data_IF_839183528235
#
_entry.id   IF_839183528235
#
_cell.length_a   1.000
_cell.length_b   1.000
_cell.length_c   1.000
_cell.angle_alpha   90.00
_cell.angle_beta   90.00
_cell.angle_gamma   90.00
#
_symmetry.space_group_name_H-M   'P 1'
#
loop_
_entity.id
_entity.type
_entity.pdbx_description
1 polymer ?
#
# COMPACT_ATOMS: atom_id res chain seq x y z
N UNK A 1 16.95 1.01 12.62
CA UNK A 1 15.76 -0.16 12.42
C UNK A 1 16.90 -1.40 12.09
N UNK A 2 16.79 -2.37 12.83
CA UNK A 2 17.42 -3.88 12.46
C UNK A 2 16.60 -4.59 11.59
N UNK A 3 17.92 -5.16 10.81
CA UNK A 3 17.51 -6.26 9.40
C UNK A 3 16.03 -6.86 9.16
N UNK A 4 15.81 -7.46 10.83
CA UNK A 4 14.42 -7.92 10.72
C UNK A 4 13.11 -6.87 10.69
N UNK A 5 13.16 -5.82 11.38
CA UNK A 5 11.98 -5.16 11.21
C UNK A 5 12.10 -4.17 10.02
N UNK A 6 13.08 -4.26 9.62
CA UNK A 6 13.22 -3.46 8.18
C UNK A 6 12.42 -4.02 7.27
N UNK A 7 12.59 -5.48 6.63
CA UNK A 7 12.53 -6.26 6.22
C UNK A 7 10.23 -6.35 6.43
N UNK A 8 9.83 -6.55 8.14
CA UNK A 8 8.71 -6.57 8.28
C UNK A 8 7.65 -5.17 8.21
N UNK A 9 8.47 -4.23 8.44
CA UNK A 9 8.13 -2.62 7.90
C UNK A 9 7.58 -2.57 6.37
N UNK A 10 8.34 -3.17 5.47
CA UNK A 10 8.55 -3.72 3.77
C UNK A 10 7.27 -4.51 3.62
N UNK A 11 7.46 -5.69 4.44
CA UNK A 11 6.09 -6.41 4.21
C UNK A 11 4.65 -5.84 4.65
N UNK A 12 4.46 -5.03 5.92
CA UNK A 12 3.44 -4.00 6.21
C UNK A 12 3.11 -3.03 5.18
N UNK A 13 4.17 -2.50 4.07
CA UNK A 13 4.07 -1.95 3.51
C UNK A 13 2.97 -1.80 2.15
N UNK A 14 4.06 -3.10 1.24
CA UNK A 14 3.31 -3.94 0.41
C UNK A 14 2.12 -4.94 0.67
N UNK A 15 1.66 -5.33 1.65
CA UNK A 15 0.44 -5.55 2.15
C UNK A 15 -0.68 -4.16 2.04
N UNK A 16 -0.25 -3.70 2.82
CA UNK A 16 -0.90 -2.24 2.75
C UNK A 16 -1.48 -2.24 1.17
N UNK A 17 -1.09 -1.84 -0.10
CA UNK A 17 -1.36 -1.97 -1.29
C UNK A 17 -2.41 -3.15 -1.40
N UNK A 18 -1.20 -4.43 -1.25
CA UNK A 18 -2.43 -5.56 -1.60
C UNK A 18 -3.66 -5.61 -1.16
N UNK A 19 -3.59 -5.52 -0.18
CA UNK A 19 -5.20 -5.47 0.63
C UNK A 19 -6.16 -4.51 -0.04
N UNK A 20 -5.53 -3.34 -0.56
CA UNK A 20 -6.46 -2.16 -1.63
C UNK A 20 -6.82 -3.18 -2.72
N UNK A 21 -5.63 -4.16 -3.30
CA UNK A 21 -5.68 -3.93 -4.89
C UNK A 21 -6.82 -5.48 -5.11
N UNK A 22 -6.54 -6.52 -3.68
CA UNK A 22 -7.27 -7.14 -3.73
C UNK A 22 -8.99 -7.36 -3.69
N UNK A 23 -9.29 -6.07 -3.21
CA UNK A 23 -11.07 -5.58 -3.30
C UNK A 23 -11.09 -4.76 -4.64
N UNK A 24 -9.75 -4.14 -5.35
CA UNK A 24 -9.98 -3.31 -6.29
C UNK A 24 -10.04 -4.50 -7.54
N UNK A 25 -9.94 -5.47 -7.41
CA UNK A 25 -9.56 -6.34 -8.29
C UNK A 25 -10.48 -7.27 -8.42
N UNK A 26 -11.79 -7.40 -7.19
CA UNK A 26 -13.25 -8.05 -6.85
C UNK A 26 -14.37 -7.38 -7.56
N UNK A 27 -13.58 -5.70 -7.51
CA UNK A 27 -14.68 -4.94 -8.44
C UNK A 27 -14.53 -4.91 -9.35
N UNK A 28 -13.34 -4.97 -10.41
CA UNK A 28 -12.50 -5.09 -11.58
C UNK A 28 -12.53 -6.34 -12.00
N UNK A 29 -12.94 -7.15 -12.28
CA UNK A 29 -12.36 -8.49 -12.82
C UNK A 29 -11.43 -8.70 -14.10
N UNK A 30 -11.27 -7.29 -14.52
CA UNK A 30 -9.81 -7.67 -15.73
C UNK A 30 -8.45 -7.58 -15.06
N UNK A 31 -8.51 -6.95 -13.85
CA UNK A 31 -6.86 -6.63 -13.48
C UNK A 31 -6.75 -8.34 -12.69
N UNK A 32 -5.21 -8.56 -12.58
CA UNK A 32 -4.91 -9.32 -11.71
C UNK A 32 -3.09 -8.77 -11.42
N UNK A 33 -2.92 -10.13 -10.01
CA UNK A 33 -1.52 -9.58 -9.34
C UNK A 33 -0.61 -10.26 -10.64
N UNK A 34 0.12 -9.85 -11.10
CA UNK A 34 1.23 -10.37 -11.95
C UNK A 34 3.14 -10.15 -11.07
N UNK A 35 3.16 -9.66 -10.21
CA UNK A 35 4.31 -9.38 -9.00
C UNK A 35 4.23 -9.57 -7.91
N UNK A 36 4.81 -10.12 -7.18
CA UNK A 36 5.29 -9.54 -5.71
C UNK A 36 6.39 -10.00 -5.62
N UNK A 37 7.98 -8.48 -4.88
CA UNK A 37 8.92 -8.79 -4.67
C UNK A 37 9.32 -8.43 -3.31
N UNK A 38 10.12 -8.71 -3.11
CA UNK A 38 11.13 -7.99 -1.90
C UNK A 38 12.77 -7.78 -2.60
N UNK A 39 13.36 -7.00 -2.54
CA UNK A 39 15.18 -6.80 -2.47
C UNK A 39 15.60 -6.05 -1.27
N UNK A 40 17.09 -6.78 -1.06
CA UNK A 40 17.67 -6.16 -0.44
C UNK A 40 19.11 -5.79 -1.01
N UNK A 41 19.61 -4.79 -0.40
CA UNK A 41 20.88 -3.57 -0.82
C UNK A 41 21.60 -3.66 0.52
N UNK A 42 22.61 -3.98 1.05
CA UNK A 42 23.29 -3.54 1.98
C UNK A 42 24.29 -2.27 1.79
N UNK A 43 24.29 -1.14 1.05
CA UNK A 43 25.01 -0.29 0.71
C UNK A 43 23.91 0.76 0.62
N UNK A 44 22.33 0.63 0.86
CA UNK A 44 21.67 1.86 0.01
C UNK A 44 21.98 2.93 0.54
N UNK A 45 21.66 4.03 0.03
CA UNK A 45 21.86 5.50 0.74
C UNK A 45 20.50 5.84 1.36
N UNK A 46 19.21 5.17 0.69
CA UNK A 46 18.26 4.83 1.39
C UNK A 46 18.18 4.75 3.54
N UNK A 47 17.49 5.05 3.99
CA UNK A 47 16.91 5.09 5.38
C UNK A 47 17.27 3.46 5.72
N UNK A 48 16.27 3.04 4.95
CA UNK A 48 15.89 1.37 4.61
C UNK A 48 17.01 0.60 3.93
N UNK A 49 16.95 -0.90 4.00
CA UNK A 49 18.03 -1.10 3.05
C UNK A 49 16.78 -2.32 2.12
N UNK A 50 15.81 -2.94 2.91
CA UNK A 50 15.20 -3.33 2.12
C UNK A 50 13.65 -2.56 1.61
N UNK A 51 13.59 -2.94 0.11
CA UNK A 51 12.49 -2.32 -0.89
C UNK A 51 11.55 -3.75 -1.26
N UNK A 52 10.74 -3.19 -2.22
CA UNK A 52 9.59 -4.31 -2.75
C UNK A 52 8.82 -3.49 -3.42
N UNK A 53 8.23 -4.59 -4.39
CA UNK A 53 6.42 -3.87 -4.78
C UNK A 53 5.58 -5.02 -5.03
N UNK A 54 4.50 -4.50 -5.05
CA UNK A 54 2.94 -5.57 -5.98
C UNK A 54 2.91 -4.57 -7.10
N UNK A 55 2.73 -5.43 -8.21
CA UNK A 55 2.51 -5.53 -9.50
C UNK A 55 1.04 -5.81 -9.85
N UNK A 56 -0.08 -5.07 -10.32
CA UNK A 56 -1.31 -5.32 -11.07
C UNK A 56 -1.30 -5.05 -12.27
N UNK A 57 -1.33 -5.91 -13.03
CA UNK A 57 -2.21 -5.80 -14.28
C UNK A 57 -3.63 -5.77 -14.89
N UNK A 58 -4.38 -4.91 -15.72
CA UNK A 58 -3.45 -4.33 -16.74
C UNK A 58 -2.86 -3.10 -16.13
N UNK A 59 -1.54 -2.41 -16.51
CA UNK A 59 -1.86 -0.88 -15.99
C UNK A 59 -2.34 0.19 -16.73
N UNK A 60 -3.24 0.88 -15.82
CA UNK A 60 -4.29 1.84 -16.18
C UNK A 60 -2.84 3.74 -16.36
N UNK A 61 -2.93 3.92 -17.55
CA UNK A 61 -2.53 5.68 -17.84
C UNK A 61 -3.25 6.49 -16.82
N UNK A 62 -2.38 7.25 -16.06
CA UNK A 62 -3.16 8.24 -15.22
C UNK A 62 -4.39 9.27 -15.99
N UNK A 63 -4.30 9.43 -17.22
CA UNK A 63 -5.40 10.20 -18.31
C UNK A 63 -6.41 9.64 -18.39
N UNK A 64 -6.14 7.86 -18.82
CA UNK A 64 -7.35 7.19 -18.84
C UNK A 64 -8.09 6.17 -17.25
N UNK A 65 -7.44 6.39 -16.52
CA UNK A 65 -7.46 6.37 -15.33
C UNK A 65 -9.19 7.27 -14.50
N UNK A 66 -8.55 8.76 -15.07
CA UNK A 66 -9.47 9.96 -14.55
C UNK A 66 -10.99 9.78 -15.50
N UNK A 67 -11.28 8.77 -15.90
CA UNK A 67 -12.18 8.75 -16.33
C UNK A 67 -13.18 7.74 -15.91
N UNK A 68 -12.68 7.16 -15.08
CA UNK A 68 -13.51 5.98 -13.95
C UNK A 68 -13.31 6.24 -12.46
N UNK A 69 -14.15 7.28 -11.66
CA UNK A 69 -14.30 7.68 -10.55
C UNK A 69 -13.64 6.70 -9.81
N UNK A 70 -14.88 5.23 -9.86
CA UNK A 70 -13.90 4.32 -8.86
C UNK A 70 -13.29 3.47 -9.23
N UNK A 71 -12.21 3.54 -10.04
CA UNK A 71 -10.85 2.79 -10.42
C UNK A 71 -10.31 4.44 -9.55
N UNK A 72 -10.24 5.40 -9.86
CA UNK A 72 -9.55 6.91 -9.22
C UNK A 72 -9.71 6.51 -7.44
N UNK A 73 -10.98 6.48 -7.33
CA UNK A 73 -10.94 6.13 -5.52
C UNK A 73 -10.21 5.01 -5.31
N UNK A 74 -10.18 4.11 -5.38
CA UNK A 74 -8.97 2.69 -5.19
C UNK A 74 -7.83 3.32 -5.29
N UNK A 75 -7.30 3.90 -6.36
CA UNK A 75 -5.82 3.92 -6.72
C UNK A 75 -5.18 5.06 -5.78
N UNK A 76 -6.57 6.28 -5.46
CA UNK A 76 -5.96 6.97 -4.39
C UNK A 76 -5.84 6.59 -2.96
N UNK A 77 -6.45 5.41 -2.57
CA UNK A 77 -6.47 4.65 -1.49
C UNK A 77 -5.42 3.78 -1.71
N UNK A 78 -5.01 2.81 -2.23
CA UNK A 78 -3.47 1.98 -3.06
C UNK A 78 -2.63 2.83 -2.97
N UNK A 79 -2.70 4.01 -3.55
CA UNK A 79 -1.21 4.71 -3.03
C UNK A 79 -0.87 5.55 -1.86
N UNK A 80 -1.75 5.68 -0.87
CA UNK A 80 -1.07 5.78 0.03
C UNK A 80 -1.18 4.57 1.31
N UNK A 81 -2.02 3.69 1.29
CA UNK A 81 -2.15 2.62 2.03
C UNK A 81 -0.75 1.90 2.44
N UNK A 82 0.22 1.70 1.72
CA UNK A 82 1.65 1.40 2.30
C UNK A 82 1.97 2.19 2.97
N UNK A 83 2.07 3.21 2.78
CA UNK A 83 2.70 4.18 3.81
C UNK A 83 2.17 4.14 5.05
N UNK A 84 0.43 4.45 5.07
CA UNK A 84 -0.03 4.17 6.22
C UNK A 84 -0.29 3.01 7.34
N UNK A 85 0.25 1.66 6.53
CA UNK A 85 0.04 0.38 7.22
C UNK A 85 1.27 0.27 7.74
N UNK A 86 2.59 0.28 7.05
CA UNK A 86 4.03 0.93 7.69
C UNK A 86 3.69 1.55 9.19
N UNK A 87 3.05 3.25 8.69
CA UNK A 87 3.38 3.93 9.94
C UNK A 87 2.53 3.20 11.54
N UNK A 88 1.37 3.00 11.12
CA UNK A 88 1.32 1.72 12.08
C UNK A 88 1.68 0.89 12.74
N UNK A 89 2.27 -0.16 11.91
CA UNK A 89 3.32 -1.14 12.47
C UNK A 89 4.41 -0.33 13.41
N UNK A 90 5.11 0.49 12.29
CA UNK A 90 6.32 1.03 13.51
C UNK A 90 6.19 1.82 14.46
N UNK A 91 4.75 2.58 14.71
CA UNK A 91 4.13 3.32 15.74
C UNK A 91 4.12 1.70 16.92
N UNK A 92 3.20 0.83 16.61
CA UNK A 92 2.91 -0.25 17.28
C UNK A 92 4.17 -0.66 18.35
N UNK A 93 5.33 -0.86 17.78
CA UNK A 93 6.38 -1.10 18.05
C UNK A 93 7.33 -0.11 18.82
N UNK A 94 6.89 0.98 18.91
CA UNK A 94 7.27 2.25 19.48
C UNK A 94 8.51 2.95 18.97
N UNK A 95 8.32 2.65 18.02
CA UNK A 95 9.20 4.08 16.52
C UNK A 95 8.60 5.42 16.39
N UNK A 96 9.16 6.30 16.98
CA UNK A 96 8.64 7.92 16.67
C UNK A 96 8.94 8.16 14.76
N UNK A 97 7.46 7.72 14.63
CA UNK A 97 7.44 8.03 12.74
C UNK A 97 6.39 8.57 12.68
N UNK A 98 6.15 9.57 11.43
CA UNK A 98 4.96 9.66 10.77
C UNK A 98 4.69 9.38 9.65
N UNK A 99 3.12 9.56 9.05
CA UNK A 99 3.23 8.93 7.83
C UNK A 99 3.78 9.82 6.79
N UNK A 100 4.08 11.32 7.03
CA UNK A 100 5.67 11.79 5.98
C UNK A 100 6.92 11.67 6.05
N UNK A 101 7.17 10.42 6.64
CA UNK A 101 8.46 10.07 6.83
C UNK A 101 8.93 8.86 5.76
N UNK A 102 7.40 8.17 5.29
CA UNK A 102 7.50 7.37 4.18
C UNK A 102 6.77 7.85 2.96
N UNK A 103 5.61 8.84 2.59
CA UNK A 103 4.88 9.25 1.71
C UNK A 103 5.78 10.93 1.35
N UNK A 104 6.65 10.80 0.66
CA UNK A 104 7.36 12.02 0.43
C UNK A 104 7.98 12.21 -0.86
N UNK A 105 8.02 13.09 -1.52
CA UNK A 105 9.24 13.62 -2.64
C UNK A 105 10.30 13.46 -2.85
N UNK A 106 11.28 12.81 -1.50
CA UNK A 106 12.56 13.14 -1.27
C UNK A 106 12.88 11.44 -2.04
N UNK A 107 13.77 11.03 -2.82
CA UNK A 107 14.00 10.23 -3.56
C UNK A 107 14.28 8.85 -2.51
N UNK A 108 14.94 9.21 -0.98
CA UNK A 108 15.09 8.40 -0.03
C UNK A 108 13.81 7.56 0.41
N UNK A 109 12.70 8.34 0.50
CA UNK A 109 11.59 8.18 1.17
C UNK A 109 10.84 6.52 0.45
N UNK A 110 10.58 5.34 1.02
CA UNK A 110 10.35 4.18 1.18
C UNK A 110 8.92 4.78 0.17
N UNK A 111 7.47 5.53 0.43
CA UNK A 111 7.17 5.62 -0.50
C UNK A 111 7.11 6.76 -1.60
N UNK A 112 8.27 6.84 -2.24
CA UNK A 112 8.68 7.94 -3.27
C UNK A 112 7.46 7.89 -4.53
N UNK A 113 7.56 6.55 -4.63
CA UNK A 113 6.81 6.17 -5.78
C UNK A 113 5.51 6.25 -5.47
N UNK A 114 4.71 5.77 -4.73
CA UNK A 114 3.57 5.71 -3.76
C UNK A 114 3.24 7.76 -4.28
N UNK A 115 3.59 8.22 -3.57
CA UNK A 115 3.47 10.20 -3.37
C UNK A 115 3.68 10.54 -4.57
N UNK A 116 4.22 9.75 -5.71
CA UNK A 116 4.37 10.44 -7.21
C UNK A 116 3.19 10.07 -8.05
N UNK A 117 2.99 8.73 -8.11
CA UNK A 117 1.32 8.59 -8.14
C UNK A 117 0.11 8.96 -7.74
N UNK A 118 0.50 9.36 -6.46
CA UNK A 118 -1.41 9.60 -5.58
C UNK A 118 -0.99 11.67 -6.46
N UNK A 119 -0.16 12.51 -6.32
CA UNK A 119 -0.10 13.63 -6.83
C UNK A 119 -0.32 13.65 -8.49
N UNK A 120 -0.06 12.68 -9.30
CA UNK A 120 0.06 12.52 -10.82
C UNK A 120 -1.34 12.39 -11.34
N UNK A 121 -2.16 11.49 -10.21
CA UNK A 121 -3.52 11.07 -10.37
C UNK A 121 -4.19 12.63 -10.22
N UNK A 122 -3.94 13.08 -8.81
CA UNK A 122 -4.58 14.30 -8.30
C UNK A 122 -4.78 15.49 -9.54
N UNK A 123 -3.37 15.43 -9.97
CA UNK A 123 -2.81 16.53 -11.29
C UNK A 123 -3.40 15.96 -12.76
N UNK A 124 -3.99 14.93 -13.32
CA UNK A 124 -4.62 14.49 -14.30
C UNK A 124 -6.17 14.83 -13.43
N UNK A 125 -6.50 14.43 -12.27
CA UNK A 125 -7.71 14.79 -11.73
C UNK A 125 -8.53 16.20 -12.61
N UNK A 126 -7.85 16.89 -11.89
CA UNK A 126 -7.66 18.37 -11.88
C UNK A 126 -8.16 18.85 -13.09
N UNK A 127 -7.14 18.66 -13.78
CA UNK A 127 -6.80 18.87 -15.42
C UNK A 127 -8.28 18.61 -15.91
N UNK A 128 -8.97 17.65 -15.83
CA UNK A 128 -10.34 16.85 -16.54
C UNK A 128 -11.21 17.75 -16.19
N UNK A 129 -11.45 17.58 -14.40
CA UNK A 129 -12.26 18.09 -14.08
C UNK A 129 -12.54 19.57 -13.06
N UNK A 130 -11.48 19.95 -13.04
CA UNK A 130 -11.27 21.34 -12.64
C UNK A 130 -11.13 21.59 -11.14
N UNK A 131 -10.26 22.60 -10.59
CA UNK A 131 -10.13 22.77 -9.38
C UNK A 131 -11.52 22.89 -8.11
N UNK A 132 -11.11 22.09 -7.01
CA UNK A 132 -12.01 22.43 -5.92
C UNK A 132 -11.04 21.68 -5.00
N UNK A 133 -10.91 23.20 -3.79
CA UNK A 133 -10.42 23.53 -2.82
C UNK A 133 -10.59 22.41 -1.87
N UNK A 134 -12.27 21.80 -1.12
CA UNK A 134 -12.89 21.00 -0.44
C UNK A 134 -12.00 19.82 -0.76
N UNK A 135 -12.47 18.95 -2.27
CA UNK A 135 -11.26 17.62 -2.89
C UNK A 135 -10.00 17.98 -2.33
N UNK A 136 -9.42 19.04 -2.75
CA UNK A 136 -7.83 19.02 -2.04
C UNK A 136 -7.44 18.51 -0.42
N UNK A 137 -8.11 19.96 0.17
CA UNK A 137 -8.03 19.61 1.43
C UNK A 137 -8.28 18.55 1.85
N UNK A 138 -9.53 18.04 1.55
CA UNK A 138 -9.50 15.97 1.48
C UNK A 138 -8.52 14.94 1.69
N UNK A 139 -8.31 15.19 0.16
CA UNK A 139 -7.67 14.05 -0.70
C UNK A 139 -6.25 14.27 0.38
N UNK A 140 -5.54 15.59 0.15
CA UNK A 140 -4.09 15.81 0.64
C UNK A 140 -3.59 15.97 2.09
N UNK A 141 -5.06 16.33 2.99
CA UNK A 141 -4.57 16.58 4.49
C UNK A 141 -5.48 15.60 5.27
N UNK A 142 -6.96 15.11 4.68
CA UNK A 142 -7.90 14.21 5.74
C UNK A 142 -7.68 12.82 5.45
N UNK A 143 -8.06 12.84 3.93
CA UNK A 143 -8.02 11.18 3.62
C UNK A 143 -6.52 10.08 4.36
N UNK A 144 -5.65 10.39 4.44
CA UNK A 144 -4.80 9.74 5.39
C UNK A 144 -4.92 9.49 6.20
N UNK A 145 -4.95 10.17 7.28
CA UNK A 145 -5.69 10.51 8.80
C UNK A 145 -6.87 9.93 9.08
N UNK A 146 -7.70 9.75 8.42
CA UNK A 146 -9.42 9.22 8.11
C UNK A 146 -9.07 7.57 7.97
N UNK A 147 -8.36 7.29 6.81
CA UNK A 147 -7.82 6.09 6.78
C UNK A 147 -7.30 5.32 7.53
N UNK A 148 -6.20 6.52 8.60
CA UNK A 148 -5.36 5.10 9.24
C UNK A 148 -5.98 4.77 10.82
N UNK A 149 -7.21 6.12 10.79
CA UNK A 149 -7.91 5.58 12.44
C UNK A 149 -8.68 4.55 12.24
N UNK A 150 -9.31 4.83 10.90
CA UNK A 150 -10.10 2.98 10.52
C UNK A 150 -9.64 2.13 10.81
N UNK A 151 -8.26 2.04 10.05
CA UNK A 151 -7.59 0.55 9.85
C UNK A 151 -7.16 0.80 11.58
N UNK A 152 -6.60 1.56 12.34
CA UNK A 152 -6.31 1.61 13.60
C UNK A 152 -7.25 0.68 14.80
N UNK A 153 -8.51 1.03 14.23
CA UNK A 153 -9.71 0.49 14.96
C UNK A 153 -10.23 -0.76 14.54
N UNK A 154 -9.96 -1.78 14.01
CA UNK A 154 -9.77 -3.01 13.17
C UNK A 154 -8.44 -3.70 13.91
N UNK A 155 -8.34 -3.97 15.04
CA UNK A 155 -7.36 -4.33 15.65
C UNK A 155 -6.98 -6.14 15.45
N UNK A 156 -8.59 -6.43 15.47
CA UNK A 156 -8.49 -8.07 15.06
C UNK A 156 -7.74 -8.62 13.50
N UNK A 157 -7.99 -7.50 12.63
CA UNK A 157 -7.55 -7.48 11.14
C UNK A 157 -6.00 -6.74 11.29
N UNK A 158 -5.55 -5.72 11.96
CA UNK A 158 -4.18 -5.69 12.47
C UNK A 158 -3.34 -7.06 13.09
N UNK A 159 -3.91 -7.87 14.01
CA UNK A 159 -3.01 -8.85 14.25
C UNK A 159 -3.35 -10.03 13.79
N UNK A 160 -4.11 -10.03 12.66
CA UNK A 160 -4.35 -11.49 11.46
C UNK A 160 -3.04 -11.10 11.03
N UNK A 161 -2.83 -9.90 10.18
CA UNK A 161 -2.23 -9.19 8.90
C UNK A 161 -1.17 -9.27 9.52
N UNK A 162 -0.56 -8.88 10.71
CA UNK A 162 0.78 -9.07 11.34
C UNK A 162 1.80 -10.57 11.51
N UNK A 163 0.92 -11.34 11.57
CA UNK A 163 0.80 -13.32 11.77
C UNK A 163 1.07 -13.51 10.42
N UNK A 164 0.68 -12.86 9.21
CA UNK A 164 1.19 -13.10 7.86
C UNK A 164 2.27 -12.66 7.49
N UNK A 165 2.22 -11.26 8.27
CA UNK A 165 3.78 -10.69 7.74
C UNK A 165 4.97 -11.49 8.41
N UNK A 166 4.89 -11.89 9.47
CA UNK A 166 5.75 -12.53 10.46
C UNK A 166 6.13 -14.09 9.04
N UNK A 167 5.41 -14.67 9.01
CA UNK A 167 5.20 -16.11 8.34
C UNK A 167 6.22 -15.67 7.00
N UNK A 168 5.81 -14.45 6.32
CA UNK A 168 6.59 -13.98 4.94
C UNK A 168 7.99 -13.62 5.04
N UNK A 169 7.84 -12.65 6.30
CA UNK A 169 9.56 -12.51 6.60
C UNK A 169 10.69 -13.80 6.92
N UNK A 170 9.91 -14.89 7.72
CA UNK A 170 11.03 -15.77 7.69
C UNK A 170 10.85 -16.34 6.66
N UNK A 171 10.27 -16.81 5.79
CA UNK A 171 10.00 -17.67 4.42
C UNK A 171 11.20 -15.79 3.60
N UNK A 172 11.11 -15.32 3.43
CA UNK A 172 12.17 -14.13 2.62
C UNK A 172 13.57 -14.34 3.47
N UNK A 173 14.03 -14.47 4.89
CA UNK A 173 15.03 -14.68 5.63
C UNK A 173 15.80 -15.61 5.54
N UNK A 174 15.04 -16.73 5.33
CA UNK A 174 15.57 -18.05 4.99
C UNK A 174 15.86 -18.57 3.93
N UNK A 175 15.49 -18.15 3.30
CA UNK A 175 16.48 -18.00 1.61
C UNK A 175 17.17 -16.98 1.42
N UNK A 176 17.13 -15.87 2.05
CA UNK A 176 18.38 -15.18 1.84
C UNK A 176 19.15 -15.44 2.66
N UNK A 177 19.36 -16.28 3.69
CA UNK A 177 20.02 -17.22 4.33
C UNK A 177 21.13 -17.93 3.57
N UNK A 178 20.11 -18.68 3.08
CA UNK A 178 20.41 -19.90 2.09
C UNK A 178 21.22 -19.84 1.04
N UNK A 179 21.15 -18.18 0.68
CA UNK A 179 21.66 -17.97 -0.12
C UNK A 179 23.44 -17.19 0.05
N UNK A 180 23.47 -17.36 1.36
CA UNK A 180 24.80 -16.84 2.43
C UNK A 180 24.63 -15.49 2.28
N UNK A 181 23.55 -14.83 2.84
CA UNK A 181 23.65 -13.56 3.41
C UNK A 181 24.08 -12.44 2.40
N UNK A 182 23.81 -12.44 0.79
CA UNK A 182 24.45 -11.63 -0.04
C UNK A 182 24.39 -9.92 -0.27
N UNK A 183 25.11 -9.05 -0.27
CA UNK A 183 25.05 -7.75 -0.41
C UNK A 183 24.04 -7.07 -1.05
N UNK A 184 23.17 -7.99 -2.25
CA UNK A 184 22.41 -7.88 -2.74
C UNK A 184 21.12 -8.88 -2.74
N UNK A 185 20.26 -8.92 -3.01
CA UNK A 185 19.51 -10.03 -2.83
C UNK A 185 17.94 -9.51 -3.28
N UNK A 186 17.25 -10.46 -3.98
CA UNK A 186 15.54 -10.48 -4.86
C UNK A 186 15.06 -11.52 -4.53
N UNK A 187 13.92 -11.59 -3.98
CA UNK A 187 12.83 -12.45 -3.83
C UNK A 187 12.06 -12.31 -4.09
N UNK A 188 11.67 -13.01 -5.53
CA UNK A 188 10.64 -12.64 -6.38
C UNK A 188 9.61 -14.27 -5.76
N UNK A 189 7.89 -13.95 -5.53
CA UNK A 189 7.11 -14.65 -5.40
C UNK A 189 6.77 -15.23 -6.54
N UNK A 190 6.67 -16.75 -6.47
CA UNK A 190 6.21 -17.61 -7.62
C UNK A 190 4.53 -17.24 -7.45
N UNK A 191 3.92 -17.58 -8.80
CA UNK A 191 2.20 -17.11 -8.94
C UNK A 191 1.75 -18.12 -7.96
N UNK A 192 2.10 -19.28 -7.46
CA UNK A 192 1.35 -20.06 -6.45
C UNK A 192 1.52 -19.40 -5.50
N UNK A 193 2.82 -19.16 -4.90
CA UNK A 193 3.13 -17.99 -3.43
C UNK A 193 2.17 -16.89 -3.85
N UNK A 194 2.08 -16.24 -4.81
CA UNK A 194 1.28 -14.67 -4.48
C UNK A 194 -0.10 -15.53 -4.20
N UNK A 195 -0.91 -16.05 -5.41
CA UNK A 195 -2.57 -17.12 -4.72
C UNK A 195 -2.43 -17.44 -3.21
N UNK A 196 -1.76 -18.38 -3.02
CA UNK A 196 -1.50 -18.52 -1.48
C UNK A 196 -1.67 -17.13 -0.46
N UNK A 197 -1.10 -16.35 -0.86
CA UNK A 197 -0.71 -14.84 -0.05
C UNK A 197 -1.97 -14.18 -0.04
N UNK A 198 -3.03 -13.99 -1.43
CA UNK A 198 -3.99 -13.65 -1.41
C UNK A 198 -5.15 -13.73 -1.17
N UNK A 199 -5.30 -15.22 -1.00
CA UNK A 199 -6.07 -16.30 -0.50
C UNK A 199 -5.79 -15.58 1.36
N UNK A 200 -5.01 -15.89 1.68
CA UNK A 200 -4.86 -15.70 3.51
C UNK A 200 -5.05 -13.98 3.63
N UNK A 201 -5.20 -13.31 2.92
CA UNK A 201 -5.09 -11.89 2.98
C UNK A 201 -6.81 -12.06 2.93
N UNK A 202 -7.32 -12.25 1.98
CA UNK A 202 -8.94 -12.44 1.83
C UNK A 202 -9.69 -13.09 2.91
N UNK A 203 -9.02 -13.78 3.11
CA UNK A 203 -9.91 -14.85 4.62
C UNK A 203 -9.55 -13.93 4.98
N UNK A 204 -8.59 -12.67 5.71
CA UNK A 204 -8.77 -12.13 6.50
C UNK A 204 -9.69 -10.30 7.01
N UNK A 205 -10.21 -9.91 5.56
CA UNK A 205 -10.42 -9.05 4.77
C UNK A 205 -12.36 -9.51 4.59
N UNK A 206 -12.37 -10.56 4.87
CA UNK A 206 -13.81 -11.13 4.68
C UNK A 206 -14.21 -11.38 6.14
N UNK A 207 -13.62 -11.73 6.94
CA UNK A 207 -13.62 -12.09 8.80
C UNK A 207 -13.79 -11.06 9.40
N UNK A 208 -13.46 -9.62 8.87
CA UNK A 208 -12.89 -8.76 9.75
C UNK A 208 -14.24 -7.32 8.89
N UNK A 209 -14.33 -6.30 9.20
CA UNK A 209 -15.19 -5.10 8.80
C UNK A 209 -14.14 -4.46 7.59
N UNK A 210 -13.02 -5.01 7.55
CA UNK A 210 -12.17 -4.14 6.53
C UNK A 210 -12.71 -3.79 5.04
N UNK A 211 -13.19 -5.10 4.70
CA UNK A 211 -14.22 -4.73 3.23
C UNK A 211 -14.61 -4.12 3.10
N UNK A 212 -15.81 -3.68 3.99
CA UNK A 212 -16.76 -2.51 4.54
C UNK A 212 -16.20 -1.00 4.58
N UNK A 213 -15.03 -0.98 5.21
CA UNK A 213 -14.44 -0.11 5.54
C UNK A 213 -13.87 0.65 4.43
N UNK A 214 -13.21 -0.05 3.61
CA UNK A 214 -12.55 0.50 2.31
C UNK A 214 -13.97 1.12 1.33
N UNK A 215 -14.55 0.21 1.35
CA UNK A 215 -15.56 0.97 0.02
C UNK A 215 -16.30 1.89 0.49
N UNK A 216 -16.88 2.01 2.01
CA UNK A 216 -17.20 3.40 3.28
C UNK A 216 -15.87 4.59 2.76
N UNK A 217 -14.92 4.07 2.15
CA UNK A 217 -13.79 5.46 1.85
C UNK A 217 -13.94 5.37 0.46
N UNK A 218 -13.92 4.61 0.10
CA UNK A 218 -14.05 4.95 -1.97
C UNK A 218 -15.02 5.49 -2.46
N UNK A 219 -15.96 5.66 -1.33
CA UNK A 219 -17.80 6.30 -1.83
C UNK A 219 -17.55 7.35 -1.23
N UNK A 220 -16.46 7.92 0.46
CA UNK A 220 -16.25 9.27 0.58
C UNK A 220 -15.54 10.02 -0.50
N UNK A 221 -14.82 8.92 -0.82
CA UNK A 221 -13.60 10.08 -2.02
C UNK A 221 -14.53 10.31 -3.27
N UNK A 222 -15.37 9.39 -3.70
CA UNK A 222 -16.37 9.60 -4.97
C UNK A 222 -17.14 10.73 -4.16
N UNK A 223 -17.46 10.53 -3.51
CA UNK A 223 -18.91 11.89 -2.93
C UNK A 223 -17.81 13.37 -2.94
N UNK A 224 -16.91 13.33 -2.59
CA UNK A 224 -15.64 14.80 -2.51
C UNK A 224 -15.66 14.99 -4.13
N UNK A 225 -15.16 13.98 -4.66
CA UNK A 225 -15.06 14.13 -6.08
C UNK A 225 -16.16 15.20 -6.93
N UNK A 226 -17.57 14.75 -6.45
CA UNK A 226 -18.57 14.84 -7.64
C UNK A 226 -19.36 15.89 -6.98
N UNK A 227 -19.26 16.63 -5.05
CA UNK A 227 -20.23 17.45 -5.01
C UNK A 227 -18.87 18.95 -4.65
N UNK A 228 -18.81 19.26 -6.27
CA UNK A 228 -18.46 20.80 -5.97
C UNK A 228 -18.49 21.56 -5.42
N UNK A 229 -18.57 22.02 -3.78
CA UNK A 229 -19.33 23.00 -3.28
C UNK A 229 -18.22 23.75 -3.22
#
# INVERSE_FOLDING_TARGET
>A
MDFQTDLQRLLWHEFGHLCIDIIQIEYYNNYEFESFFANFHSNAISTFKWGGGVKIIPSVKFTDMVNDIQLTSFCLISTISGCVFQTIFLKDIGVDVNFNDCFCLNAKCSGYQDSMSFYQINSQFRLKHGYSINYINFIEKELQVLYADIINKNKVFLNHLNNISLKYRDIILNDYKAKGNPNRYEFNFSQERINVLVKEITEIINDTSFYGEIITMKDLIIQKITFKS
#
